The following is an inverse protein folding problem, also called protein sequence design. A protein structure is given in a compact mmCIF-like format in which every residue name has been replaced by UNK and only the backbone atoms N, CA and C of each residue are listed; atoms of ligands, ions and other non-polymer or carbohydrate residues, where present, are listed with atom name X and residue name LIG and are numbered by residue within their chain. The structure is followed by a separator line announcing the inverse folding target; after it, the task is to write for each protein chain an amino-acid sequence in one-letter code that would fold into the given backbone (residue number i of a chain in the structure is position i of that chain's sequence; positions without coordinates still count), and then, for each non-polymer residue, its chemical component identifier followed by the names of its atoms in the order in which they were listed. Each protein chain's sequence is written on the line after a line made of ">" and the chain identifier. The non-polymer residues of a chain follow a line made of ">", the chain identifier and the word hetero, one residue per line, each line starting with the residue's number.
data_IF_244205877670
#
_entry.id   IF_244205877670
#
_cell.length_a   1.000
_cell.length_b   1.000
_cell.length_c   1.000
_cell.angle_alpha   90.00
_cell.angle_beta   90.00
_cell.angle_gamma   90.00
#
_symmetry.space_group_name_H-M   'P 1'
#
loop_
_entity.id
_entity.type
_entity.pdbx_description
1 polymer ?
#
# COMPACT_ATOMS: atom_id res chain seq x y z
N UNK A 1 -2.83 -14.43 -6.38
CA UNK A 1 -3.15 -13.34 -7.27
C UNK A 1 -2.07 -12.83 -6.94
N UNK A 2 -1.51 -11.49 -7.93
CA UNK A 2 -0.41 -10.60 -7.82
C UNK A 2 -1.52 -9.29 -7.46
N UNK A 3 -1.46 -8.54 -6.69
CA UNK A 3 -1.99 -6.98 -6.18
C UNK A 3 -0.89 -6.26 -6.16
N UNK A 4 -1.11 -4.50 -6.84
CA UNK A 4 -0.37 -3.84 -6.71
C UNK A 4 -1.31 -2.96 -5.49
N UNK A 5 -0.82 -1.74 -4.56
CA UNK A 5 -0.95 -0.87 -4.40
C UNK A 5 -0.05 0.27 -4.14
N UNK A 6 -0.85 1.77 -4.73
CA UNK A 6 -0.24 3.26 -4.30
C UNK A 6 -0.28 3.20 -3.21
N UNK A 7 0.70 3.97 -2.35
CA UNK A 7 0.58 4.68 -0.83
C UNK A 7 1.28 5.52 -0.55
N UNK A 8 1.46 6.12 0.65
CA UNK A 8 2.24 6.65 1.40
C UNK A 8 3.54 5.92 1.78
N UNK A 9 5.44 6.27 1.44
CA UNK A 9 6.33 5.28 2.09
C UNK A 9 6.00 5.65 3.53
N UNK A 10 5.65 6.17 4.35
CA UNK A 10 5.15 6.00 5.95
C UNK A 10 4.27 4.85 6.41
N UNK A 11 3.53 4.70 5.66
CA UNK A 11 2.32 3.53 5.96
C UNK A 11 2.74 2.49 5.32
N UNK A 12 3.89 2.66 4.11
CA UNK A 12 4.45 1.10 3.43
C UNK A 12 5.94 0.70 5.29
N UNK A 13 5.69 1.51 6.09
CA UNK A 13 6.68 1.35 6.97
C UNK A 13 6.45 0.69 8.21
N UNK A 14 5.03 1.20 8.67
CA UNK A 14 4.38 0.74 9.25
C UNK A 14 3.11 -0.36 9.10
N UNK A 15 3.19 -0.33 7.66
CA UNK A 15 2.72 -1.99 7.81
C UNK A 15 3.37 -3.37 7.67
N UNK A 16 4.92 -3.04 6.99
CA UNK A 16 6.20 -3.66 7.95
C UNK A 16 6.35 -4.37 9.49
N UNK A 17 6.41 -2.97 9.87
CA UNK A 17 6.60 -2.89 11.46
C UNK A 17 5.56 -3.81 11.80
N UNK A 18 4.32 -3.27 11.70
CA UNK A 18 3.17 -3.98 12.56
C UNK A 18 2.20 -5.32 11.87
N UNK A 19 2.75 -5.58 10.80
CA UNK A 19 2.59 -6.61 10.15
C UNK A 19 0.73 -6.29 9.77
N UNK A 20 0.31 -5.12 9.69
CA UNK A 20 -1.07 -4.74 9.47
C UNK A 20 -1.70 -3.25 9.00
N UNK A 21 -2.57 -3.64 7.84
CA UNK A 21 -3.30 -2.35 7.32
C UNK A 21 -4.07 -1.39 8.39
N UNK A 22 -3.98 -0.44 8.63
CA UNK A 22 -4.82 0.35 9.42
C UNK A 22 -6.09 1.21 8.15
N UNK A 23 -6.91 1.04 7.99
CA UNK A 23 -8.28 1.61 7.12
C UNK A 23 -8.70 2.42 8.36
N UNK A 24 -8.31 3.56 8.05
CA UNK A 24 -8.90 5.13 8.91
C UNK A 24 -10.91 5.26 8.92
N UNK A 25 -11.58 3.85 8.04
CA UNK A 25 -12.92 4.10 7.46
C UNK A 25 -13.70 3.07 8.41
N UNK A 26 -14.94 3.02 8.79
CA UNK A 26 -15.78 2.08 9.93
C UNK A 26 -15.91 1.45 8.81
N UNK A 27 -15.35 -0.25 9.48
CA UNK A 27 -15.97 -1.17 8.60
C UNK A 27 -17.14 -1.91 7.80
N UNK A 28 -18.20 -0.61 8.12
CA UNK A 28 -19.23 -1.04 7.05
C UNK A 28 -19.47 0.03 6.22
N UNK A 29 -18.22 1.01 5.64
CA UNK A 29 -18.14 1.56 4.31
C UNK A 29 -17.31 0.79 3.24
N UNK A 30 -17.60 0.87 1.98
CA UNK A 30 -17.40 0.61 1.26
C UNK A 30 -15.28 0.82 1.55
N UNK A 31 -15.02 1.52 1.63
CA UNK A 31 -13.73 2.16 1.72
C UNK A 31 -13.08 1.56 2.51
N UNK A 32 -13.40 0.88 3.67
CA UNK A 32 -13.11 0.57 5.24
C UNK A 32 -12.12 -0.83 4.45
N UNK A 33 -11.99 -1.26 3.55
CA UNK A 33 -10.88 -2.08 3.08
C UNK A 33 -9.42 -1.94 2.77
N UNK A 34 -8.66 -2.77 2.38
CA UNK A 34 -7.89 -2.77 1.67
C UNK A 34 -7.71 -2.78 0.23
N UNK A 35 -7.84 -1.22 -0.89
CA UNK A 35 -7.80 -1.80 -1.65
C UNK A 35 -6.17 -1.62 -2.76
N UNK A 36 -6.44 -2.48 -3.89
CA UNK A 36 -5.70 -2.59 -5.02
C UNK A 36 -5.88 -2.09 -6.30
N UNK A 37 -5.45 -1.92 -6.71
CA UNK A 37 -5.32 -0.97 -8.35
C UNK A 37 -5.87 -2.58 -9.13
N UNK A 38 -7.03 -1.77 -10.47
CA UNK A 38 -7.24 -3.20 -10.87
C UNK A 38 -5.84 -3.51 -12.39
N UNK A 39 -6.40 -4.50 -13.10
CA UNK A 39 -5.04 -4.71 -14.60
C UNK A 39 -5.00 -3.80 -15.16
N UNK A 40 -6.13 -2.71 -15.13
CA UNK A 40 -6.16 -1.45 -16.38
C UNK A 40 -4.80 -0.46 -15.84
N UNK A 41 -4.60 -0.39 -14.33
CA UNK A 41 -4.02 0.21 -13.89
C UNK A 41 -4.70 2.22 -13.11
N UNK A 42 -4.60 2.81 -13.27
CA UNK A 42 -5.28 3.96 -12.05
C UNK A 42 -5.49 5.06 -13.49
N UNK A 43 -7.20 4.94 -13.79
CA UNK A 43 -7.91 6.53 -14.51
C UNK A 43 -6.96 8.15 -13.44
N UNK A 44 -6.96 8.98 -14.57
CA UNK A 44 -6.59 9.88 -14.28
C UNK A 44 -7.23 11.07 -13.26
N UNK A 45 -8.78 10.26 -13.09
CA UNK A 45 -9.65 10.85 -12.29
C UNK A 45 -8.99 10.76 -10.63
N UNK A 46 -8.16 9.80 -10.70
CA UNK A 46 -8.11 9.83 -9.33
C UNK A 46 -6.34 10.44 -9.09
N UNK A 47 -6.25 11.66 -8.85
CA UNK A 47 -5.79 12.83 -8.30
C UNK A 47 -5.46 11.97 -6.93
N UNK A 48 -4.70 11.13 -6.24
CA UNK A 48 -4.72 11.52 -4.93
C UNK A 48 -3.03 11.26 -4.62
N UNK A 49 -3.00 13.13 -4.47
CA UNK A 49 -1.70 13.65 -4.13
C UNK A 49 -1.35 12.60 -2.69
N UNK A 50 0.42 12.40 -2.95
CA UNK A 50 1.12 11.78 -1.57
C UNK A 50 0.92 10.35 -2.26
N UNK A 51 0.99 9.54 -3.17
CA UNK A 51 1.61 8.20 -3.80
C UNK A 51 2.92 8.18 -3.09
N UNK A 52 3.82 7.74 -2.74
CA UNK A 52 5.46 7.59 -3.10
C UNK A 52 5.94 6.90 -2.67
N UNK A 53 5.09 5.20 -2.75
CA UNK A 53 5.62 3.90 -2.46
C UNK A 53 4.43 2.99 -3.12
N UNK A 54 4.61 2.39 -4.14
CA UNK A 54 3.69 1.26 -4.35
C UNK A 54 3.97 -0.33 -4.07
N UNK A 55 3.30 -0.70 -3.12
CA UNK A 55 3.53 -1.97 -2.73
C UNK A 55 3.24 -3.59 -3.67
N UNK A 56 3.49 -4.02 -3.73
CA UNK A 56 3.19 -5.38 -4.05
C UNK A 56 2.87 -6.71 -3.15
N UNK A 57 1.34 -7.10 -3.52
CA UNK A 57 0.93 -7.93 -2.29
C UNK A 57 0.84 -9.51 -3.35
N UNK A 58 0.82 -10.71 -2.16
CA UNK A 58 -0.02 -11.43 -3.00
C UNK A 58 -0.53 -12.20 -2.25
N UNK A 59 -1.79 -12.28 -2.98
CA UNK A 59 -3.64 -13.23 -2.09
C UNK A 59 -3.11 -14.26 -2.78
N UNK A 60 -3.11 -15.53 -1.80
CA UNK A 60 -3.27 -16.67 -1.96
C UNK A 60 -5.16 -17.42 -1.11
N UNK A 61 -5.60 -16.16 -0.75
CA UNK A 61 -6.78 -16.69 -0.66
C UNK A 61 -8.42 -16.58 -1.13
N UNK A 62 -9.50 -16.56 -1.65
CA UNK A 62 -10.41 -16.70 -2.43
C UNK A 62 -10.76 -15.73 -3.29
N UNK A 63 -11.38 -14.90 -3.93
CA UNK A 63 -11.30 -14.30 -4.71
C UNK A 63 -12.84 -14.50 -4.75
N UNK A 64 -13.41 -13.25 -4.96
CA UNK A 64 -15.38 -13.75 -5.25
C UNK A 64 -15.52 -13.04 -6.81
N UNK A 65 -16.37 -13.41 -7.82
CA UNK A 65 -16.95 -12.79 -8.69
C UNK A 65 -17.15 -11.48 -8.52
N UNK A 66 -16.84 -10.72 -9.85
CA UNK A 66 -16.75 -9.60 -9.81
C UNK A 66 -18.10 -9.02 -9.14
N UNK A 67 -18.16 -7.60 -8.27
CA UNK A 67 -19.69 -7.13 -8.14
C UNK A 67 -19.76 -5.58 -8.11
N UNK A 68 -20.79 -5.06 -8.15
CA UNK A 68 -21.27 -4.36 -8.37
C UNK A 68 -20.52 -3.15 -7.00
N UNK A 69 -20.40 -2.22 -7.07
CA UNK A 69 -19.81 -1.29 -6.18
C UNK A 69 -21.01 -1.01 -4.86
N UNK A 70 -22.00 -1.28 -4.52
CA UNK A 70 -23.26 -1.43 -4.04
C UNK A 70 -23.32 -2.46 -3.26
N UNK A 71 -22.75 -3.47 -3.59
CA UNK A 71 -22.46 -4.77 -2.76
C UNK A 71 -21.20 -4.45 -1.81
N UNK A 72 -21.20 -3.79 -1.05
CA UNK A 72 -20.18 -3.51 0.58
C UNK A 72 -20.56 -4.10 1.07
N UNK A 73 -22.09 -4.21 1.26
CA UNK A 73 -22.95 -4.78 2.65
C UNK A 73 -22.06 -6.33 2.71
N UNK A 74 -22.11 -6.90 2.02
CA UNK A 74 -21.64 -8.09 1.57
C UNK A 74 -20.36 -8.89 1.76
N UNK A 75 -19.57 -8.03 2.35
CA UNK A 75 -18.03 -8.12 2.46
C UNK A 75 -17.53 -9.10 3.05
N UNK A 76 -17.26 -10.12 3.28
CA UNK A 76 -16.94 -11.46 3.92
C UNK A 76 -15.99 -11.17 3.99
N UNK A 77 -14.86 -11.23 5.66
CA UNK A 77 -13.38 -11.52 5.91
C UNK A 77 -12.98 -12.35 5.24
N UNK A 78 -11.79 -12.03 4.90
CA UNK A 78 -10.72 -13.18 3.74
C UNK A 78 -11.02 -13.65 2.51
N UNK A 79 -12.11 -12.95 2.16
CA UNK A 79 -12.37 -13.07 0.43
C UNK A 79 -11.59 -11.71 -0.31
N UNK A 80 -11.39 -11.59 -1.19
CA UNK A 80 -10.86 -11.11 -1.95
C UNK A 80 -12.09 -10.77 -3.34
N UNK A 81 -12.10 -9.20 -3.15
CA UNK A 81 -13.93 -8.81 -3.88
C UNK A 81 -13.37 -7.94 -5.36
N UNK A 82 -13.39 -8.25 -6.29
CA UNK A 82 -13.14 -7.27 -7.37
C UNK A 82 -14.64 -6.75 -7.84
N UNK A 83 -14.44 -5.12 -6.95
CA UNK A 83 -15.55 -4.53 -7.47
C UNK A 83 -15.51 -3.86 -9.00
N UNK A 84 -15.76 -4.96 -10.07
CA UNK A 84 -15.94 -4.90 -11.40
C UNK A 84 -14.86 -4.97 -12.25
N UNK A 85 -13.98 -5.35 -12.09
CA UNK A 85 -12.50 -5.65 -12.40
C UNK A 85 -12.80 -7.34 -13.58
N UNK A 86 -14.04 -7.20 -14.54
CA UNK A 86 -14.54 -7.87 -15.33
C UNK A 86 -13.90 -8.74 -16.54
N UNK A 87 -12.55 -8.44 -16.44
CA UNK A 87 -11.72 -8.29 -17.71
C UNK A 87 -12.27 -8.11 -18.63
N UNK A 88 -13.31 -7.24 -18.53
CA UNK A 88 -13.56 -6.24 -20.33
C UNK A 88 -13.92 -5.27 -19.36
N UNK A 89 -13.41 -4.18 -20.50
CA UNK A 89 -12.78 -2.93 -20.24
C UNK A 89 -13.78 -1.86 -20.43
N UNK A 90 -13.81 -0.68 -19.62
CA UNK A 90 -14.76 0.59 -19.42
C UNK A 90 -16.00 0.59 -18.86
N UNK A 91 -16.61 1.31 -17.75
CA UNK A 91 -16.02 2.53 -17.31
C UNK A 91 -16.45 3.18 -15.62
N UNK A 92 -15.82 2.33 -14.77
CA UNK A 92 -15.54 2.45 -13.66
C UNK A 92 -14.34 3.55 -13.69
N UNK A 93 -14.18 4.61 -12.99
CA UNK A 93 -13.05 5.57 -12.29
C UNK A 93 -12.20 4.50 -12.04
N UNK A 94 -13.03 3.59 -11.05
CA UNK A 94 -12.63 3.34 -9.70
C UNK A 94 -12.16 1.71 -9.53
N UNK A 95 -12.08 0.80 -10.57
CA UNK A 95 -12.06 -0.81 -10.73
C UNK A 95 -10.84 -1.10 -10.04
N UNK A 96 -11.60 -1.61 -8.71
CA UNK A 96 -10.51 -2.68 -7.43
C UNK A 96 -11.09 -3.17 -7.07
N UNK A 97 -9.72 -4.35 -6.54
CA UNK A 97 -9.54 -5.45 -5.67
C UNK A 97 -9.48 -4.82 -4.65
N UNK A 98 -10.89 -5.54 -3.27
CA UNK A 98 -11.25 -4.93 -2.33
C UNK A 98 -11.03 -5.60 -1.13
N UNK A 99 -10.02 -5.86 -0.20
CA UNK A 99 -9.72 -6.89 0.94
C UNK A 99 -10.49 -5.87 2.40
N UNK A 100 -11.22 -6.60 2.66
CA UNK A 100 -12.47 -5.89 4.00
C UNK A 100 -12.11 -5.83 4.89
N UNK A 101 -12.19 -5.00 6.05
CA UNK A 101 -11.48 -5.18 7.37
C UNK A 101 -11.70 -6.73 8.00
N UNK A 102 -10.78 -7.02 8.89
CA UNK A 102 -10.87 -8.13 9.48
C UNK A 102 -10.29 -9.20 8.69
N UNK A 103 -9.68 -9.12 7.44
CA UNK A 103 -9.17 -10.15 6.45
C UNK A 103 -7.51 -10.17 6.88
N UNK A 104 -6.91 -10.76 6.99
CA UNK A 104 -5.52 -11.58 6.88
C UNK A 104 -5.12 -12.55 5.88
N UNK A 105 -4.32 -12.82 5.79
CA UNK A 105 -3.32 -13.62 4.76
C UNK A 105 -2.86 -13.13 3.22
N UNK A 106 -2.99 -11.46 3.34
CA UNK A 106 -2.28 -11.20 2.34
C UNK A 106 -0.83 -10.73 2.52
N UNK A 107 0.02 -11.32 1.52
CA UNK A 107 1.46 -12.01 1.47
C UNK A 107 1.95 -10.31 1.09
N UNK A 108 3.03 -9.22 1.83
CA UNK A 108 4.04 -8.45 1.02
C UNK A 108 5.35 -8.96 0.26
N UNK A 109 5.25 -8.71 -0.65
CA UNK A 109 6.54 -9.21 -1.40
C UNK A 109 7.45 -8.32 -1.65
N UNK A 110 7.09 -7.12 -2.32
CA UNK A 110 7.69 -5.50 -2.43
C UNK A 110 7.57 -4.76 -2.07
N UNK A 111 8.14 -3.80 -1.96
CA UNK A 111 7.81 -2.20 -1.81
C UNK A 111 8.65 -1.56 -3.14
N UNK A 112 8.29 -0.86 -4.15
CA UNK A 112 8.63 0.08 -4.73
C UNK A 112 8.56 1.47 -4.39
N UNK A 113 9.57 2.25 -4.51
CA UNK A 113 9.32 3.94 -3.84
C UNK A 113 9.13 4.09 -5.23
N UNK A 114 8.29 5.33 -4.89
CA UNK A 114 7.75 6.48 -6.53
C UNK A 114 8.58 7.79 -5.92
N UNK A 115 9.08 8.38 -5.41
CA UNK A 115 9.35 9.64 -4.76
C UNK A 115 10.92 9.30 -3.89
N UNK A 116 11.61 10.03 -4.58
CA UNK A 116 13.00 9.61 -3.89
C UNK A 116 13.20 11.09 -2.53
N UNK A 117 12.93 12.05 -3.07
CA UNK A 117 12.93 13.24 -2.49
C UNK A 117 11.56 12.91 -0.86
N UNK A 118 10.79 12.66 -0.95
CA UNK A 118 9.90 12.00 0.15
C UNK A 118 10.92 11.11 0.80
N UNK A 119 11.44 10.11 0.36
CA UNK A 119 11.89 9.07 0.64
C UNK A 119 13.34 9.86 1.68
N UNK A 120 14.31 10.48 1.10
CA UNK A 120 15.36 10.93 1.54
C UNK A 120 14.76 12.12 3.13
N UNK A 121 13.37 12.40 2.64
CA UNK A 121 12.75 13.70 3.85
C UNK A 121 12.63 12.72 5.57
N UNK A 122 11.48 11.51 4.72
CA UNK A 122 11.36 10.66 5.56
C UNK A 122 12.53 10.18 6.59
N UNK A 123 13.53 9.38 5.83
CA UNK A 123 14.85 8.72 6.25
C UNK A 123 15.82 9.97 7.14
N UNK A 124 15.36 11.32 6.45
CA UNK A 124 16.21 11.83 7.52
C UNK A 124 15.52 12.14 9.05
N UNK A 125 14.28 12.50 8.65
CA UNK A 125 12.96 13.28 9.91
C UNK A 125 13.06 11.89 11.05
N UNK A 126 13.79 10.48 10.77
CA UNK A 126 13.90 9.97 11.52
C UNK A 126 14.95 9.71 12.33
N UNK A 127 16.18 9.88 11.68
CA UNK A 127 17.32 9.58 12.16
C UNK A 127 18.51 10.41 12.55
N UNK A 128 17.79 11.57 11.90
CA UNK A 128 18.97 12.85 12.34
C UNK A 128 18.17 14.19 13.22
N UNK A 129 18.36 14.73 13.92
CA UNK A 129 18.15 15.49 14.96
C UNK A 129 17.96 17.32 13.96
N UNK A 130 18.34 17.29 12.93
CA UNK A 130 18.22 18.58 11.98
C UNK A 130 18.17 18.27 10.16
N UNK A 131 16.71 17.58 9.76
CA UNK A 131 16.87 16.73 8.94
C UNK A 131 17.23 17.74 7.14
N UNK A 132 16.46 19.04 7.46
CA UNK A 132 16.19 20.34 6.25
C UNK A 132 17.78 20.93 5.84
N UNK A 133 18.26 20.76 7.34
CA UNK A 133 19.67 21.68 6.79
C UNK A 133 20.72 20.79 6.08
N UNK A 134 21.32 19.57 6.64
CA UNK A 134 22.13 18.85 6.36
C UNK A 134 21.49 17.70 5.13
N UNK A 135 20.51 17.56 4.49
CA UNK A 135 20.04 17.52 3.56
C UNK A 135 19.74 17.88 2.00
N UNK A 136 20.49 19.57 2.34
CA UNK A 136 20.31 20.09 1.17
C UNK A 136 22.11 20.12 0.70
N UNK A 137 22.69 19.91 1.54
CA UNK A 137 24.25 19.66 1.37
C UNK A 137 24.42 18.74 0.03
N UNK A 138 25.14 18.86 -0.68
CA UNK A 138 25.09 17.62 -2.29
C UNK A 138 25.63 16.08 -1.67
N UNK A 139 26.72 16.45 -0.56
CA UNK A 139 27.30 15.31 -0.42
C UNK A 139 26.99 14.88 0.44
N UNK A 140 25.99 15.02 1.55
CA UNK A 140 25.44 14.50 2.93
C UNK A 140 24.06 14.22 2.29
N UNK A 141 23.30 14.79 1.27
CA UNK A 141 22.58 14.36 0.24
C UNK A 141 22.43 12.92 0.04
N UNK A 142 23.69 12.95 -0.93
CA UNK A 142 23.80 11.48 -1.74
C UNK A 142 23.97 10.52 -0.52
N UNK A 143 24.73 11.17 0.39
CA UNK A 143 25.30 10.26 1.41
C UNK A 143 23.97 9.24 2.57
N UNK A 144 23.13 10.17 2.89
CA UNK A 144 21.76 9.68 3.73
C UNK A 144 20.63 9.06 2.62
N UNK A 145 20.50 9.43 1.52
CA UNK A 145 20.03 9.30 0.08
C UNK A 145 20.11 7.49 0.36
N UNK A 146 21.70 7.32 0.09
CA UNK A 146 22.57 6.03 0.16
C UNK A 146 22.00 4.95 1.20
N UNK A 147 21.67 5.48 2.65
CA UNK A 147 21.17 5.03 3.28
C UNK A 147 20.20 4.47 3.39
N UNK A 148 19.26 5.27 3.15
CA UNK A 148 17.42 5.63 2.84
C UNK A 148 17.30 3.94 1.68
N UNK A 149 18.06 3.96 1.06
CA UNK A 149 17.80 3.19 -0.37
C UNK A 149 18.60 1.44 0.13
N UNK A 150 19.20 1.68 0.85
CA UNK A 150 20.06 0.62 1.97
C UNK A 150 18.64 0.14 2.87
N UNK A 151 18.09 0.92 3.29
CA UNK A 151 17.35 0.59 4.39
C UNK A 151 16.03 -0.44 3.48
N UNK A 152 15.36 0.57 2.66
CA UNK A 152 14.19 -0.52 1.58
C UNK A 152 14.76 -1.21 0.82
N UNK A 153 16.35 -1.60 0.66
CA UNK A 153 16.84 -2.72 0.20
C UNK A 153 16.73 -3.98 1.16
N UNK A 154 17.50 -3.64 1.98
CA UNK A 154 17.30 -4.61 2.96
C UNK A 154 16.20 -4.94 3.52
N UNK A 155 14.93 -4.30 3.48
CA UNK A 155 13.42 -4.93 3.83
C UNK A 155 13.14 -5.65 2.61
N UNK A 156 13.28 -5.30 1.35
CA UNK A 156 12.82 -6.20 0.50
C UNK A 156 13.48 -7.22 0.14
N UNK A 157 14.86 -7.79 0.65
CA UNK A 157 15.78 -8.93 1.09
C UNK A 157 14.76 -9.64 1.77
N UNK A 158 14.69 -9.14 3.16
CA UNK A 158 13.59 -9.41 4.03
C UNK A 158 12.36 -10.24 3.32
N UNK A 159 11.92 -9.37 2.70
CA UNK A 159 10.08 -10.12 2.36
C UNK A 159 10.23 -11.15 1.31
N UNK A 160 11.43 -10.87 0.71
CA UNK A 160 11.76 -12.20 -0.10
C UNK A 160 12.18 -13.59 0.31
N UNK A 161 12.71 -13.74 1.49
CA UNK A 161 13.26 -14.67 2.29
C UNK A 161 11.90 -15.25 3.37
N UNK A 162 11.05 -14.14 3.83
CA UNK A 162 10.09 -14.60 4.94
C UNK A 162 8.70 -13.94 3.95
N UNK A 163 7.89 -14.70 4.89
CA UNK A 163 6.46 -14.49 4.29
C UNK A 163 6.03 -13.35 5.29
N UNK A 164 5.88 -12.09 4.93
CA UNK A 164 5.00 -11.25 5.84
C UNK A 164 3.31 -11.03 5.40
N UNK A 165 2.78 -11.61 6.26
CA UNK A 165 1.23 -11.54 6.43
C UNK A 165 1.25 -10.10 6.85
N UNK A 166 0.02 -9.48 6.32
CA UNK A 166 -0.28 -8.00 6.75
C UNK A 166 -1.98 -8.28 7.00
N UNK A 167 -2.70 -7.98 8.07
CA UNK A 167 -4.24 -7.97 8.74
C UNK A 167 -4.58 -6.39 7.56
N UNK A 168 -5.34 -6.76 7.76
CA UNK A 168 -6.39 -5.47 7.62
C UNK A 168 -7.35 -5.34 8.42
N UNK A 169 -7.23 -4.52 9.17
CA UNK A 169 -8.35 -3.54 10.37
C UNK A 169 -8.83 -2.03 10.48
N UNK A 170 -9.15 -2.26 11.24
CA UNK A 170 -9.87 -0.88 11.56
C UNK A 170 -8.70 -0.11 12.58
N UNK A 171 -8.54 1.31 12.31
CA UNK A 171 -7.69 1.96 12.54
C UNK A 171 -7.93 3.79 12.64
N UNK A 172 -8.88 4.12 13.29
CA UNK A 172 -9.45 5.72 13.18
C UNK A 172 -8.22 6.14 13.47
N UNK A 173 -7.94 7.27 12.23
CA UNK A 173 -6.72 8.38 12.79
C UNK A 173 -7.47 9.11 13.42
N UNK A 174 -7.02 9.57 14.71
CA UNK A 174 -7.08 10.55 15.68
C UNK A 174 -6.39 11.30 14.94
#
# INVERSE_FOLDING_TARGET
>A
MLLLRRDNIDRAFKIVKNRRFDSPWWPGEYDAGMNFLGVQGELKVHELHHRTATLCFEWLGEVSAPRRKEDYKDLKPNVLYDFDGSGKHFANPDARYLLPVGSSGLILKHIQIDDEDTLLRLWCARNIPMPHRLSKIPMLRQYYLSKAWHEIYTINQHLRKTKLIVDVAYGPTD
#
